data_IF_940459269616
#
_entry.id   IF_940459269616
#
_cell.length_a   1.000
_cell.length_b   1.000
_cell.length_c   1.000
_cell.angle_alpha   90.00
_cell.angle_beta   90.00
_cell.angle_gamma   90.00
#
_symmetry.space_group_name_H-M   'P 1'
#
loop_
_entity.id
_entity.type
_entity.pdbx_description
1 polymer ?
#
# COMPACT_ATOMS: atom_id res chain seq x y z
N UNK A 1 -7.01 8.83 -10.85
CA UNK A 1 -6.42 7.95 -12.25
C UNK A 1 -5.05 7.48 -11.37
N UNK A 2 -3.89 8.49 -10.72
CA UNK A 2 -2.62 7.94 -10.87
C UNK A 2 -2.44 6.90 -9.76
N UNK A 3 -3.00 7.08 -8.83
CA UNK A 3 -3.23 5.75 -7.34
C UNK A 3 -3.42 3.90 -8.75
N UNK A 4 -4.22 4.04 -8.77
CA UNK A 4 -4.54 3.13 -9.80
C UNK A 4 -3.90 2.29 -10.65
N UNK A 5 -2.89 3.41 -11.17
CA UNK A 5 -1.68 3.25 -12.15
C UNK A 5 -0.61 2.47 -11.29
N UNK A 6 -0.27 3.47 -10.85
CA UNK A 6 0.89 3.01 -9.65
C UNK A 6 0.39 1.75 -8.97
N UNK A 7 -0.34 1.33 -8.25
CA UNK A 7 -0.90 0.43 -7.49
C UNK A 7 -1.19 -1.06 -8.81
N UNK A 8 -1.48 -0.70 -10.24
CA UNK A 8 -1.00 -1.92 -11.10
C UNK A 8 0.65 -2.38 -11.02
N UNK A 9 1.62 -1.86 -10.76
CA UNK A 9 3.10 -2.92 -10.33
C UNK A 9 3.17 -3.56 -9.00
N UNK A 10 2.49 -3.09 -8.42
CA UNK A 10 2.30 -4.27 -7.20
C UNK A 10 1.66 -5.51 -7.12
N UNK A 11 2.29 -6.91 -6.58
CA UNK A 11 1.27 -7.95 -6.67
C UNK A 11 -0.07 -7.55 -6.00
N UNK A 12 -1.39 -8.30 -5.90
CA UNK A 12 -2.41 -8.31 -5.83
C UNK A 12 -2.24 -8.14 -4.42
N UNK A 13 -1.39 -8.85 -3.36
CA UNK A 13 -1.63 -9.06 -1.92
C UNK A 13 -0.76 -7.42 -1.37
N UNK A 14 0.09 -7.02 -2.06
CA UNK A 14 0.60 -5.80 -1.87
C UNK A 14 -0.26 -4.56 -2.07
N UNK A 15 -1.41 -4.68 -3.25
CA UNK A 15 -2.09 -3.94 -3.68
C UNK A 15 -3.45 -3.60 -2.24
N UNK A 16 -3.97 -5.31 -2.10
CA UNK A 16 -4.99 -5.19 -1.33
C UNK A 16 -4.40 -4.34 0.35
N UNK A 17 -3.62 -4.83 0.14
CA UNK A 17 -2.62 -4.23 1.67
C UNK A 17 -2.29 -2.76 1.94
N UNK A 18 -2.00 -2.12 0.58
CA UNK A 18 -2.21 -0.68 0.60
C UNK A 18 -4.20 0.14 0.58
N UNK A 19 -4.57 -1.37 -0.33
CA UNK A 19 -6.18 -0.64 -0.84
C UNK A 19 -6.60 -0.95 1.08
N UNK A 20 -6.55 -1.25 1.87
CA UNK A 20 -6.81 -1.14 3.30
C UNK A 20 -6.10 -0.40 4.06
N UNK A 21 -5.22 -0.36 4.27
CA UNK A 21 -4.09 0.86 5.01
C UNK A 21 -5.05 2.14 4.36
N UNK A 22 -5.24 2.74 3.51
CA UNK A 22 -5.19 3.52 3.22
C UNK A 22 -6.83 4.19 2.61
N UNK A 23 -7.57 3.35 2.69
CA UNK A 23 -8.78 3.32 2.59
C UNK A 23 -8.84 3.58 1.29
N UNK A 24 -8.47 3.03 0.08
CA UNK A 24 -8.68 3.36 -1.23
C UNK A 24 -9.77 2.91 -1.92
N UNK A 25 -10.51 1.64 -1.14
CA UNK A 25 -11.59 1.08 -1.61
C UNK A 25 -13.03 1.56 -0.73
N UNK A 26 -12.99 1.23 0.23
CA UNK A 26 -14.06 2.09 1.57
C UNK A 26 -13.98 2.99 1.74
N UNK A 27 -12.88 4.01 1.63
CA UNK A 27 -12.60 5.53 2.20
C UNK A 27 -12.33 5.39 3.73
N UNK A 28 -11.93 4.13 4.36
CA UNK A 28 -11.30 4.25 5.78
C UNK A 28 -10.42 3.55 5.95
N UNK A 29 -9.02 4.20 6.60
CA UNK A 29 -7.92 3.98 7.22
C UNK A 29 -7.99 2.59 8.16
N UNK A 30 -7.19 1.71 7.37
CA UNK A 30 -6.67 0.61 8.65
C UNK A 30 -5.32 0.71 9.29
N UNK A 31 -5.51 0.23 10.28
CA UNK A 31 -4.53 0.14 11.18
C UNK A 31 -3.08 -1.49 11.16
N UNK A 32 -1.82 -0.90 10.84
CA UNK A 32 -1.34 -2.33 10.46
C UNK A 32 -1.77 -3.68 11.25
N UNK A 33 -2.69 -3.96 12.67
CA UNK A 33 -3.20 -4.76 13.18
C UNK A 33 -4.42 -5.34 13.17
N UNK A 34 -5.33 -4.40 12.14
CA UNK A 34 -6.75 -4.78 11.97
C UNK A 34 -6.50 -5.15 10.04
N UNK A 35 -5.61 -4.77 9.57
CA UNK A 35 -5.13 -5.35 8.41
C UNK A 35 -4.35 -6.70 8.52
N UNK A 36 -3.53 -6.80 9.32
CA UNK A 36 -2.89 -8.20 10.05
C UNK A 36 -3.94 -9.07 10.28
N UNK A 37 -5.09 -9.13 11.12
CA UNK A 37 -6.31 -9.98 11.64
C UNK A 37 -7.10 -9.99 10.44
N UNK A 38 -7.44 -9.14 9.87
CA UNK A 38 -7.97 -9.35 7.92
C UNK A 38 -7.49 -10.29 7.24
N UNK A 39 -5.81 -10.47 7.19
CA UNK A 39 -5.33 -11.17 6.35
C UNK A 39 -4.58 -12.52 7.18
N UNK A 40 -5.28 -12.37 8.20
CA UNK A 40 -4.68 -13.60 8.95
C UNK A 40 -3.12 -13.66 9.52
N UNK A 41 -2.54 -12.14 9.25
CA UNK A 41 -1.02 -12.42 9.91
C UNK A 41 -1.21 -11.43 10.67
N UNK A 42 0.67 -11.54 11.11
CA UNK A 42 1.25 -10.67 12.50
C UNK A 42 1.16 -9.26 12.07
N UNK A 43 1.02 -8.42 12.31
CA UNK A 43 1.55 -6.71 12.48
C UNK A 43 2.77 -6.81 11.60
N UNK A 44 3.73 -7.08 12.35
CA UNK A 44 5.35 -6.65 11.10
C UNK A 44 5.31 -7.70 10.23
N UNK A 45 4.61 -8.72 9.77
CA UNK A 45 4.20 -9.40 8.02
C UNK A 45 3.50 -7.79 7.49
N UNK A 46 2.49 -7.32 7.71
CA UNK A 46 1.90 -6.32 7.12
C UNK A 46 2.73 -5.16 6.86
N UNK A 47 3.60 -4.36 8.13
CA UNK A 47 4.95 -3.96 7.91
C UNK A 47 5.85 -3.96 6.69
N UNK A 48 6.17 -4.85 6.60
CA UNK A 48 7.30 -5.87 5.76
C UNK A 48 6.67 -5.59 4.31
N UNK A 49 5.31 -5.61 3.95
CA UNK A 49 4.79 -5.87 2.78
C UNK A 49 4.47 -4.19 2.26
N UNK A 50 3.58 -3.49 3.30
CA UNK A 50 3.99 -2.21 3.06
C UNK A 50 5.21 -1.46 2.71
N UNK A 51 6.35 -1.91 3.56
CA UNK A 51 7.67 -0.99 2.92
C UNK A 51 7.99 -1.97 2.26
N UNK A 52 7.62 -3.13 1.31
CA UNK A 52 8.26 -3.59 0.09
C UNK A 52 7.28 -2.94 -1.18
N UNK A 53 5.86 -2.83 -0.57
CA UNK A 53 5.31 -2.04 -1.84
C UNK A 53 5.69 -0.57 -2.12
N UNK A 54 5.82 0.15 -0.90
CA UNK A 54 6.73 1.65 -0.78
C UNK A 54 7.72 1.83 -1.94
N UNK A 55 8.47 0.78 -1.65
CA UNK A 55 9.80 0.31 -2.36
C UNK A 55 9.74 0.36 -3.67
N UNK A 56 8.88 -0.66 -4.07
CA UNK A 56 8.40 -0.40 -5.78
C UNK A 56 7.92 0.91 -6.03
N UNK A 57 7.16 1.21 -5.44
CA UNK A 57 6.51 2.75 -6.00
C UNK A 57 7.91 3.66 -5.65
N UNK A 58 8.84 3.83 -4.75
CA UNK A 58 9.48 4.95 -4.76
C UNK A 58 10.66 4.98 -6.07
N UNK A 59 11.04 4.04 -6.75
CA UNK A 59 11.81 3.72 -8.12
C UNK A 59 11.87 4.92 -8.57
N UNK A 60 12.94 5.65 -9.02
CA UNK A 60 13.19 6.44 -9.30
C UNK A 60 12.39 6.77 -11.34
N UNK A 61 12.43 5.92 -12.02
CA UNK A 61 11.97 5.90 -13.29
C UNK A 61 10.55 5.78 -12.95
N UNK A 62 9.85 5.70 -12.05
CA UNK A 62 8.58 5.34 -11.73
C UNK A 62 7.62 6.78 -10.41
N UNK A 63 8.69 6.85 -9.80
CA UNK A 63 8.12 8.01 -8.26
C UNK A 63 7.27 9.01 -8.81
N UNK A 64 7.73 9.17 -10.25
CA UNK A 64 7.39 11.04 -10.79
C UNK A 64 5.98 11.26 -10.44
N UNK A 65 4.94 10.25 -10.28
CA UNK A 65 3.60 10.02 -9.82
C UNK A 65 3.06 9.58 -8.62
N UNK A 66 3.92 9.42 -7.60
CA UNK A 66 3.67 9.28 -6.26
C UNK A 66 4.10 9.43 -5.23
N UNK A 67 5.43 10.89 -5.85
CA UNK A 67 5.78 11.74 -4.22
C UNK A 67 4.74 12.26 -3.91
N UNK A 68 3.92 12.71 -4.50
CA UNK A 68 2.60 13.73 -3.64
C UNK A 68 1.90 13.29 -2.67
N UNK A 69 1.47 11.67 -3.15
CA UNK A 69 0.52 11.05 -2.00
C UNK A 69 1.19 10.23 -1.02
N UNK A 70 2.90 10.24 -0.78
CA UNK A 70 3.52 9.60 -0.01
C UNK A 70 4.20 10.48 1.01
N UNK A 71 3.94 11.92 0.98
CA UNK A 71 4.51 12.82 2.25
C UNK A 71 3.76 13.71 2.80
N UNK A 72 2.20 12.73 2.74
CA UNK A 72 1.36 13.17 4.34
C UNK A 72 1.87 12.30 5.47
#
# INVERSE_FOLDING_TARGET
>A
EQIKNALGVLSDREREVLEQRFGLVDGQDHTLEEVGRYFGVTRERIRQIEAKALRKLRHPTRSRQLRDYLEL
#
